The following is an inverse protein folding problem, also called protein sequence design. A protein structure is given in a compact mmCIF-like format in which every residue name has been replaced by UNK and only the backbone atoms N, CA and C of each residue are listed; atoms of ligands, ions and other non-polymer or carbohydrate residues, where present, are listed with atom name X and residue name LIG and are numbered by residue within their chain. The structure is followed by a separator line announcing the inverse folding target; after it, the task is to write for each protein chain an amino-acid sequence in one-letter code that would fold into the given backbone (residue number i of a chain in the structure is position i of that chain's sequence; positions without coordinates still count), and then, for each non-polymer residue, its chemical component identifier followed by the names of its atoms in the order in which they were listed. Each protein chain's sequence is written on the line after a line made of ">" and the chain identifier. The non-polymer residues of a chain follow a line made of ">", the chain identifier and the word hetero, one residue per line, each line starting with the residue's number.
data_IF_041624678024
#
_entry.id   IF_041624678024
#
_cell.length_a   1.000
_cell.length_b   1.000
_cell.length_c   1.000
_cell.angle_alpha   90.00
_cell.angle_beta   90.00
_cell.angle_gamma   90.00
#
_symmetry.space_group_name_H-M   'P 1'
#
loop_
_entity.id
_entity.type
_entity.pdbx_description
1 polymer ?
#
# COMPACT_ATOMS: atom_id res chain seq x y z
N UNK A 1 -6.36 -3.54 -1.53
CA UNK A 1 -5.70 -5.09 -2.55
C UNK A 1 -6.46 -5.88 -2.59
N UNK A 2 -8.09 -6.39 -2.42
CA UNK A 2 -8.60 -7.27 -2.43
C UNK A 2 -9.40 -6.75 -3.29
N UNK A 3 -9.36 -5.67 -4.47
CA UNK A 3 -10.08 -4.98 -5.20
C UNK A 3 -10.31 -6.18 -6.37
N UNK A 4 -11.95 -6.53 -7.24
CA UNK A 4 -11.97 -7.11 -8.26
C UNK A 4 -12.15 -6.06 -9.35
N UNK A 5 -12.12 -6.85 -10.81
CA UNK A 5 -12.01 -5.95 -12.29
C UNK A 5 -14.25 -5.19 -11.75
N UNK A 6 -14.65 -5.48 -10.97
CA UNK A 6 -16.05 -4.97 -11.16
C UNK A 6 -16.03 -4.08 -9.45
N UNK A 7 -15.38 -3.93 -8.66
CA UNK A 7 -15.14 -3.27 -7.95
C UNK A 7 -14.61 -1.75 -8.71
N UNK A 8 -12.98 -1.87 -9.34
CA UNK A 8 -12.58 -0.65 -9.90
C UNK A 8 -13.76 -0.49 -10.81
N UNK A 9 -14.18 -1.08 -11.97
CA UNK A 9 -15.04 -0.72 -12.96
C UNK A 9 -16.39 0.51 -12.03
N UNK A 10 -17.30 0.00 -10.95
CA UNK A 10 -17.67 0.34 -10.10
C UNK A 10 -17.67 1.93 -9.53
N UNK A 11 -16.13 2.20 -9.29
CA UNK A 11 -15.14 2.83 -8.68
C UNK A 11 -15.17 4.44 -9.49
N UNK A 12 -14.88 3.55 -11.07
CA UNK A 12 -14.28 4.49 -11.99
C UNK A 12 -15.91 5.24 -12.20
N UNK A 13 -17.03 4.28 -12.27
CA UNK A 13 -18.40 5.18 -12.76
C UNK A 13 -18.80 6.18 -11.64
N UNK A 14 -18.70 5.85 -10.38
CA UNK A 14 -19.36 6.84 -8.94
C UNK A 14 -18.16 7.87 -9.53
N UNK A 15 -16.95 8.08 -10.26
CA UNK A 15 -15.95 8.64 -9.99
C UNK A 15 -16.51 9.94 -11.18
N UNK A 16 -17.00 9.50 -12.12
CA UNK A 16 -17.50 10.44 -13.13
C UNK A 16 -18.49 11.54 -12.93
N UNK A 17 -19.12 11.64 -11.38
CA UNK A 17 -19.94 12.53 -11.06
C UNK A 17 -18.99 13.49 -10.13
N UNK A 18 -17.94 13.27 -10.07
CA UNK A 18 -16.61 14.25 -9.00
C UNK A 18 -16.02 15.27 -10.21
N UNK A 19 -15.65 16.49 -9.57
CA UNK A 19 -14.66 17.05 -9.83
C UNK A 19 -13.38 16.31 -9.97
N UNK A 20 -12.88 15.60 -10.03
CA UNK A 20 -11.62 14.96 -9.27
C UNK A 20 -10.84 15.07 -10.62
N UNK A 21 -9.55 15.59 -10.56
CA UNK A 21 -8.64 15.49 -11.67
C UNK A 21 -7.89 14.49 -11.59
N UNK A 22 -7.27 13.39 -10.65
CA UNK A 22 -6.79 12.49 -9.91
C UNK A 22 -7.99 11.21 -9.59
N UNK A 23 -7.54 9.80 -10.26
CA UNK A 23 -8.00 8.57 -9.25
C UNK A 23 -7.13 7.88 -9.47
N UNK A 24 -6.81 7.35 -7.50
CA UNK A 24 -5.62 6.76 -7.19
C UNK A 24 -6.23 5.10 -7.15
N UNK A 25 -5.21 4.04 -7.67
CA UNK A 25 -5.26 3.15 -6.60
C UNK A 25 -4.73 3.28 -5.57
N UNK A 26 -5.30 2.27 -4.56
CA UNK A 26 -4.37 2.34 -2.99
C UNK A 26 -4.44 1.32 -2.83
N UNK A 27 -2.82 0.39 -2.90
CA UNK A 27 -2.75 -0.61 -2.01
C UNK A 27 -2.12 -0.31 -0.33
N UNK A 28 -3.62 -0.52 0.53
CA UNK A 28 -3.42 0.28 1.54
C UNK A 28 -2.71 -1.22 1.95
N UNK A 29 -2.49 -2.21 1.84
CA UNK A 29 -2.05 -2.98 3.20
C UNK A 29 -0.77 -3.85 2.20
N UNK A 30 -0.13 -3.11 1.18
CA UNK A 30 1.89 -3.28 0.77
C UNK A 30 1.65 -4.92 0.24
N UNK A 31 0.21 -5.14 0.25
CA UNK A 31 0.56 -6.87 -0.39
C UNK A 31 -0.23 -7.08 -2.15
N UNK A 32 0.03 -6.19 -2.76
CA UNK A 32 -0.57 -5.97 -4.12
C UNK A 32 0.56 -7.43 -4.66
N UNK A 33 0.26 -8.60 -5.39
CA UNK A 33 0.88 -9.18 -6.03
C UNK A 33 0.69 -9.14 -7.46
N UNK A 34 1.01 -8.73 -8.35
CA UNK A 34 0.97 -8.31 -9.81
C UNK A 34 0.78 -9.32 -10.46
N UNK A 35 1.32 -10.55 -10.09
CA UNK A 35 1.77 -11.72 -11.05
C UNK A 35 0.04 -12.35 -12.34
N UNK A 36 -0.94 -11.95 -11.52
CA UNK A 36 -2.82 -11.79 -12.59
C UNK A 36 -3.10 -10.78 -12.68
N UNK A 37 -2.33 -9.99 -12.02
CA UNK A 37 -3.36 -8.37 -12.05
C UNK A 37 -2.88 -7.35 -13.05
N UNK A 38 -1.97 -7.44 -13.94
CA UNK A 38 -1.38 -6.14 -15.29
C UNK A 38 -1.87 -5.83 -15.63
N UNK A 39 -2.85 -6.84 -16.30
CA UNK A 39 -4.23 -6.69 -17.82
C UNK A 39 -5.59 -5.73 -17.20
N UNK A 40 -5.80 -6.50 -15.80
CA UNK A 40 -7.10 -5.53 -14.90
C UNK A 40 -6.49 -4.24 -14.85
N UNK A 41 -5.61 -3.99 -14.26
CA UNK A 41 -4.87 -2.47 -14.51
C UNK A 41 -4.89 -1.83 -15.76
N UNK A 42 -4.64 -2.72 -16.55
CA UNK A 42 -4.55 -1.70 -18.13
C UNK A 42 -5.94 -1.28 -18.71
N UNK A 43 -6.96 -2.40 -18.15
CA UNK A 43 -8.71 -1.76 -18.63
C UNK A 43 -8.64 -1.05 -17.51
N UNK A 44 -8.35 -1.04 -16.23
CA UNK A 44 -8.75 -0.04 -15.12
C UNK A 44 -8.06 1.61 -15.66
N UNK A 45 -6.78 1.39 -15.92
CA UNK A 45 -6.18 3.18 -16.30
C UNK A 45 -7.20 3.21 -17.57
N UNK A 46 -7.31 2.37 -18.00
CA UNK A 46 -8.00 3.04 -19.80
C UNK A 46 -9.52 3.77 -19.16
N UNK A 47 -10.08 3.03 -18.07
CA UNK A 47 -11.73 3.71 -17.39
C UNK A 47 -11.06 4.81 -17.07
N UNK A 48 -9.94 4.73 -16.47
CA UNK A 48 -9.87 6.57 -15.61
C UNK A 48 -9.77 7.56 -16.60
N UNK A 49 -8.87 7.36 -17.54
CA UNK A 49 -8.43 7.46 -19.08
C UNK A 49 -9.57 8.29 -19.55
N UNK A 50 -10.54 7.41 -20.13
CA UNK A 50 -11.82 7.74 -20.53
C UNK A 50 -13.07 8.96 -19.91
N UNK A 51 -12.89 8.32 -18.47
CA UNK A 51 -13.48 9.37 -17.70
C UNK A 51 -12.83 10.72 -17.26
N UNK A 52 -11.73 11.16 -18.14
CA UNK A 52 -11.06 12.37 -17.80
C UNK A 52 -9.88 12.59 -17.11
N UNK A 53 -9.46 11.80 -16.11
CA UNK A 53 -8.96 11.52 -15.38
C UNK A 53 -7.56 11.21 -15.34
N UNK A 54 -6.68 11.38 -14.76
CA UNK A 54 -5.35 10.93 -14.48
C UNK A 54 -4.80 9.76 -13.53
N UNK A 55 -4.93 8.37 -14.17
CA UNK A 55 -4.71 7.20 -13.22
C UNK A 55 -3.68 7.48 -12.21
N UNK A 56 -3.32 7.32 -10.91
CA UNK A 56 -2.65 7.63 -9.93
C UNK A 56 -2.29 6.52 -9.29
N UNK A 57 -0.82 6.36 -8.21
CA UNK A 57 -0.82 4.83 -7.42
C UNK A 57 -0.49 5.40 -5.96
N UNK A 58 -0.86 5.16 -5.20
CA UNK A 58 -0.34 4.96 -3.48
C UNK A 58 -0.43 3.82 -3.50
N UNK A 59 1.05 3.47 -3.12
CA UNK A 59 2.08 2.27 -2.62
C UNK A 59 2.24 2.17 -1.70
N UNK A 60 1.87 1.25 -0.47
CA UNK A 60 2.28 0.84 0.97
C UNK A 60 3.70 -0.22 0.39
N UNK A 61 4.96 -0.24 1.25
CA UNK A 61 5.69 -1.14 0.93
C UNK A 61 6.11 -1.95 2.00
N UNK A 62 4.79 -2.85 2.76
CA UNK A 62 4.49 -3.50 3.64
C UNK A 62 5.31 -5.21 3.22
N UNK A 63 5.43 -5.50 2.08
CA UNK A 63 6.43 -6.70 1.72
C UNK A 63 7.34 -6.06 0.96
N UNK A 64 7.91 -5.20 0.99
CA UNK A 64 8.97 -4.79 0.22
C UNK A 64 9.05 -4.74 -1.39
N UNK A 65 7.47 -4.64 -1.68
CA UNK A 65 7.37 -5.29 -3.41
C UNK A 65 7.00 -3.68 -3.95
N UNK A 66 6.90 -2.04 -3.35
CA UNK A 66 6.31 -1.38 -4.03
C UNK A 66 7.39 -0.81 -5.11
N UNK A 67 8.43 -0.62 -5.14
CA UNK A 67 9.10 -0.25 -5.94
C UNK A 67 8.73 -1.33 -7.53
N UNK A 68 8.94 -2.77 -7.30
CA UNK A 68 8.58 -3.31 -8.29
C UNK A 68 6.97 -2.93 -8.68
N UNK A 69 6.17 -3.14 -8.13
CA UNK A 69 5.13 -3.01 -8.49
C UNK A 69 4.63 -1.71 -9.09
N UNK A 70 5.61 -0.74 -9.07
CA UNK A 70 5.04 0.69 -9.25
C UNK A 70 5.97 0.79 -10.44
N UNK A 71 7.48 -0.12 -10.83
CA UNK A 71 7.72 0.00 -12.45
C UNK A 71 6.79 -0.81 -13.35
N UNK A 72 6.04 -1.86 -12.87
CA UNK A 72 5.25 -2.44 -13.53
C UNK A 72 3.56 -1.66 -13.93
N UNK A 73 3.42 -1.07 -13.05
CA UNK A 73 2.37 -0.19 -13.27
C UNK A 73 2.07 0.91 -13.75
N UNK A 74 3.61 1.28 -14.22
CA UNK A 74 3.73 2.70 -15.07
C UNK A 74 3.20 1.65 -16.63
N UNK A 75 3.96 0.76 -16.68
CA UNK A 75 3.63 -0.20 -18.15
C UNK A 75 2.24 -0.53 -18.25
N UNK A 76 1.41 -0.27 -17.16
CA UNK A 76 -0.36 -0.55 -17.19
C UNK A 76 -0.94 0.59 -17.57
N UNK A 77 -0.40 1.78 -17.35
CA UNK A 77 -0.83 3.48 -17.73
C UNK A 77 -1.05 4.20 -16.97
N UNK A 78 -0.46 3.85 -15.44
CA UNK A 78 -0.68 5.20 -14.33
C UNK A 78 0.56 5.88 -14.57
N UNK A 79 -0.12 7.53 -14.59
CA UNK A 79 1.22 8.51 -14.76
C UNK A 79 1.29 9.18 -13.52
N UNK A 80 0.54 9.10 -12.34
CA UNK A 80 0.69 9.95 -11.33
C UNK A 80 1.21 8.60 -10.41
N UNK A 81 2.31 8.85 -8.89
CA UNK A 81 2.56 8.68 -8.30
C UNK A 81 2.75 9.54 -6.60
N UNK A 82 2.02 8.56 -5.71
CA UNK A 82 2.46 9.39 -4.46
C UNK A 82 3.99 8.84 -3.72
N UNK A 83 4.82 9.53 -3.30
CA UNK A 83 5.87 8.93 -2.70
C UNK A 83 6.03 9.76 -1.31
N UNK A 84 7.16 9.36 -0.82
CA UNK A 84 7.78 9.96 0.32
C UNK A 84 9.06 9.67 0.87
N UNK A 85 9.77 10.73 1.52
CA UNK A 85 11.36 10.88 1.94
C UNK A 85 11.86 9.52 2.40
N UNK A 86 12.33 8.79 2.15
CA UNK A 86 12.74 7.57 2.89
C UNK A 86 11.27 6.48 3.22
N UNK A 87 10.25 6.83 2.36
CA UNK A 87 8.97 6.03 2.45
C UNK A 87 8.35 5.92 4.12
N UNK A 88 8.83 7.46 4.86
CA UNK A 88 7.78 7.78 6.06
C UNK A 88 6.67 7.80 5.56
N UNK A 89 5.61 6.87 6.23
CA UNK A 89 4.25 6.44 6.31
C UNK A 89 4.10 5.12 7.35
N UNK A 90 2.50 4.91 7.06
CA UNK A 90 2.16 4.25 8.02
C UNK A 90 2.50 2.67 7.75
N UNK A 91 3.07 1.74 8.64
CA UNK A 91 3.53 0.56 8.72
C UNK A 91 4.79 0.79 8.43
N UNK A 92 5.04 -0.52 7.56
CA UNK A 92 6.37 -0.45 7.07
C UNK A 92 6.57 0.61 5.88
N UNK A 93 5.60 1.70 5.46
CA UNK A 93 6.41 2.67 4.90
C UNK A 93 5.85 2.47 3.66
N UNK A 94 6.06 3.46 2.65
CA UNK A 94 5.33 4.13 1.35
C UNK A 94 6.22 3.93 0.62
N UNK A 95 6.23 3.90 -0.55
CA UNK A 95 6.94 3.75 -2.30
C UNK A 95 7.86 5.24 -1.88
N UNK A 96 9.52 4.61 -1.47
CA UNK A 96 10.05 5.81 -1.17
C UNK A 96 10.35 6.53 -2.43
N UNK A 97 10.76 8.04 -2.31
CA UNK A 97 11.10 9.16 -3.45
C UNK A 97 12.12 8.77 -4.07
N UNK A 98 13.03 8.26 -3.33
CA UNK A 98 14.90 8.20 -3.87
C UNK A 98 14.56 7.05 -4.24
N UNK A 99 13.32 6.55 -4.54
CA UNK A 99 13.29 4.57 -5.83
C UNK A 99 12.90 5.72 -6.83
N UNK A 100 12.09 6.38 -7.03
CA UNK A 100 11.66 6.90 -8.16
C UNK A 100 11.93 8.20 -8.84
N UNK A 101 12.19 8.97 -7.97
CA UNK A 101 13.21 10.28 -8.68
C UNK A 101 14.40 10.25 -9.24
N UNK A 102 14.68 11.01 -10.33
CA UNK A 102 16.40 10.96 -10.49
C UNK A 102 16.87 12.09 -9.48
N UNK A 103 17.45 12.24 -8.74
CA UNK A 103 18.21 12.85 -7.63
C UNK A 103 19.29 13.88 -7.80
N UNK A 104 20.00 13.83 -9.10
CA UNK A 104 20.99 13.90 -9.71
C UNK A 104 21.32 15.51 -9.88
N UNK A 105 22.05 16.28 -8.55
CA UNK A 105 21.60 18.31 -8.41
C UNK A 105 20.92 18.08 -7.34
N UNK A 106 20.15 17.40 -6.79
CA UNK A 106 19.43 17.70 -5.46
C UNK A 106 19.44 16.62 -4.33
N UNK A 107 20.78 16.21 -4.32
CA UNK A 107 21.13 15.24 -3.01
C UNK A 107 21.08 16.17 -1.80
N UNK A 108 20.70 17.52 -1.99
CA UNK A 108 20.73 17.92 -0.36
C UNK A 108 19.23 17.48 -0.15
N UNK A 109 18.64 16.72 -0.52
CA UNK A 109 17.13 16.48 0.09
C UNK A 109 17.63 15.14 0.90
N UNK A 110 18.20 14.11 0.34
CA UNK A 110 18.93 12.84 0.77
C UNK A 110 19.67 13.01 2.19
N UNK A 111 19.81 14.36 2.51
CA UNK A 111 20.56 15.23 3.67
C UNK A 111 19.76 15.01 4.95
N UNK A 112 18.28 15.09 4.71
CA UNK A 112 17.25 14.98 5.22
C UNK A 112 16.87 13.66 6.35
N UNK A 113 17.12 12.25 5.23
CA UNK A 113 17.13 11.49 5.85
C UNK A 113 17.92 11.00 6.74
N UNK A 114 19.38 11.79 6.72
CA UNK A 114 20.50 11.62 7.83
C UNK A 114 20.35 12.45 9.01
N UNK A 115 19.90 13.76 8.72
CA UNK A 115 19.66 14.52 9.77
C UNK A 115 18.71 14.04 10.68
N UNK A 116 17.04 13.53 10.39
CA UNK A 116 16.19 13.29 11.00
C UNK A 116 16.13 11.68 10.89
N UNK A 117 16.97 10.82 11.10
CA UNK A 117 17.10 9.36 10.96
C UNK A 117 16.24 8.27 11.94
N UNK A 118 15.79 9.47 13.09
CA UNK A 118 14.77 8.71 14.06
C UNK A 118 13.66 8.81 13.40
N UNK A 119 13.16 9.63 12.85
CA UNK A 119 12.25 10.01 12.50
C UNK A 119 11.84 9.12 11.11
N UNK A 120 12.81 8.73 10.64
CA UNK A 120 12.58 7.43 9.45
C UNK A 120 13.12 6.20 10.08
N UNK A 121 12.79 5.95 11.14
CA UNK A 121 12.82 4.33 11.03
C UNK A 121 11.23 4.06 11.91
N UNK A 122 11.11 3.12 10.47
CA UNK A 122 9.79 2.48 10.20
C UNK A 122 9.52 1.09 11.75
N UNK A 123 8.58 1.30 12.30
CA UNK A 123 8.22 0.35 12.98
C UNK A 123 8.22 -0.89 12.19
N UNK A 124 9.12 -1.55 12.05
CA UNK A 124 8.78 -2.65 10.93
C UNK A 124 9.40 -4.00 11.69
N UNK A 125 8.13 -3.96 12.37
CA UNK A 125 8.03 -5.78 13.26
C UNK A 125 8.17 -6.58 11.87
N UNK A 126 8.41 -8.05 12.52
CA UNK A 126 7.71 -9.33 11.26
C UNK A 126 6.33 -9.01 11.29
N UNK A 127 5.44 -8.40 12.48
CA UNK A 127 4.10 -7.94 11.92
C UNK A 127 3.31 -7.86 11.04
N UNK A 128 3.99 -6.58 10.30
CA UNK A 128 3.33 -5.85 9.07
C UNK A 128 3.68 -6.38 7.78
N UNK A 129 4.98 -7.40 8.17
CA UNK A 129 5.37 -8.42 6.60
C UNK A 129 4.16 -9.17 6.70
N UNK A 130 3.48 -10.45 7.60
CA UNK A 130 2.56 -10.89 7.93
C UNK A 130 1.68 -10.31 7.58
N UNK A 131 0.56 -9.75 8.29
CA UNK A 131 -0.32 -8.80 7.46
C UNK A 131 -0.32 -8.49 6.11
N UNK A 132 0.79 -7.88 5.33
CA UNK A 132 0.80 -7.42 4.09
C UNK A 132 0.54 -8.60 3.37
N UNK A 133 1.16 -9.87 3.68
CA UNK A 133 1.01 -11.49 3.10
C UNK A 133 -0.25 -11.59 2.84
N UNK A 134 -1.32 -11.80 3.56
CA UNK A 134 -2.23 -12.37 3.97
C UNK A 134 -3.29 -11.09 3.30
N UNK A 135 -2.65 -9.48 2.84
CA UNK A 135 -3.73 -8.96 2.77
C UNK A 135 -4.50 -8.53 4.11
N UNK A 136 -4.25 -7.86 5.10
CA UNK A 136 -4.73 -7.75 5.99
C UNK A 136 -4.37 -6.23 6.64
N UNK A 137 -5.55 -5.44 7.02
CA UNK A 137 -5.15 -4.26 7.92
C UNK A 137 -3.75 -4.32 8.73
N UNK A 138 -2.91 -3.26 8.85
CA UNK A 138 -1.08 -3.30 9.53
C UNK A 138 -1.73 -3.22 11.20
N UNK A 139 -3.29 -2.37 11.31
CA UNK A 139 -3.89 -2.06 12.59
C UNK A 139 -3.35 -3.42 13.71
N UNK A 140 -3.45 -4.70 12.95
CA UNK A 140 -3.27 -5.64 13.87
C UNK A 140 -1.72 -6.18 14.17
N UNK A 141 -0.93 -5.87 13.04
CA UNK A 141 0.38 -5.85 13.71
C UNK A 141 0.77 -5.12 14.45
N UNK A 142 0.27 -3.61 14.84
CA UNK A 142 0.57 -2.43 15.56
C UNK A 142 -0.06 -3.39 17.29
N UNK A 143 -1.06 -3.81 17.34
CA UNK A 143 -1.67 -4.43 18.18
C UNK A 143 -0.87 -5.60 18.57
N UNK A 144 -0.57 -6.39 17.48
CA UNK A 144 0.61 -7.53 17.69
C UNK A 144 1.72 -7.04 19.11
N UNK A 145 2.28 -6.18 18.49
CA UNK A 145 3.36 -5.33 18.84
C UNK A 145 3.04 -4.75 20.29
N UNK A 146 2.37 -4.21 20.30
CA UNK A 146 1.79 -3.75 21.47
C UNK A 146 1.68 -4.56 22.99
N UNK A 147 0.97 -5.56 22.03
CA UNK A 147 0.57 -6.47 22.87
C UNK A 147 1.69 -7.73 23.71
N UNK A 148 3.16 -7.72 22.75
CA UNK A 148 4.69 -8.41 23.02
C UNK A 148 3.84 -10.07 22.85
N UNK A 149 3.48 -9.70 21.31
CA UNK A 149 3.16 -11.34 20.66
C UNK A 149 4.28 -11.85 20.31
N UNK A 150 4.40 -12.95 20.08
CA UNK A 150 5.36 -14.07 19.21
C UNK A 150 4.30 -13.85 17.86
N UNK A 151 5.84 -13.91 17.17
CA UNK A 151 5.26 -13.83 15.36
C UNK A 151 3.94 -15.33 15.20
N UNK A 152 4.60 -16.58 15.96
CA UNK A 152 3.72 -18.15 15.91
C UNK A 152 2.67 -17.50 16.63
N UNK A 153 2.48 -16.86 17.36
CA UNK A 153 0.84 -16.65 18.36
C UNK A 153 0.42 -15.77 16.97
N UNK A 154 0.72 -14.50 16.62
CA UNK A 154 0.42 -13.58 15.72
C UNK A 154 -0.40 -14.27 14.43
N UNK A 155 0.46 -15.10 13.82
CA UNK A 155 0.09 -15.84 12.14
C UNK A 155 -1.06 -17.07 13.07
N UNK A 156 -1.25 -17.78 14.22
CA UNK A 156 -2.42 -18.63 14.25
C UNK A 156 -3.51 -17.42 14.52
N UNK A 157 -3.75 -16.35 15.07
CA UNK A 157 -5.04 -15.60 15.60
C UNK A 157 -5.39 -14.89 14.30
N UNK A 158 -4.26 -14.42 12.99
CA UNK A 158 -4.23 -14.14 11.64
C UNK A 158 -5.14 -15.28 10.86
N UNK A 159 -4.94 -16.28 11.06
CA UNK A 159 -6.05 -17.67 10.47
C UNK A 159 -7.48 -16.76 10.89
N UNK A 160 -7.39 -16.61 11.94
CA UNK A 160 -9.12 -16.42 12.10
C UNK A 160 -9.52 -14.86 11.73
N UNK A 161 -8.69 -14.67 10.84
CA UNK A 161 -9.26 -13.03 10.21
C UNK A 161 -9.72 -13.69 8.79
N UNK A 162 -11.47 -13.06 8.71
CA UNK A 162 -11.70 -13.54 7.01
C UNK A 162 -12.57 -11.96 6.82
N UNK A 163 -13.43 -12.21 5.59
CA UNK A 163 -14.22 -11.38 5.18
C UNK A 163 -13.65 -10.12 5.24
N UNK A 164 -14.73 -9.00 5.78
CA UNK A 164 -14.56 -7.47 6.17
C UNK A 164 -13.38 -6.87 7.27
N UNK A 165 -13.59 -8.50 8.04
CA UNK A 165 -12.62 -8.02 9.15
C UNK A 165 -10.52 -7.99 8.29
N UNK A 166 -10.66 -8.18 7.31
CA UNK A 166 -9.75 -7.88 6.67
C UNK A 166 -9.06 -6.78 6.43
N UNK A 167 -9.87 -5.87 6.05
CA UNK A 167 -9.90 -4.26 5.86
C UNK A 167 -10.32 -3.38 7.14
N UNK A 168 -11.14 -4.33 7.78
CA UNK A 168 -11.82 -3.50 8.93
C UNK A 168 -11.09 -3.96 10.24
N UNK A 169 -10.79 -3.41 11.04
CA UNK A 169 -9.45 -3.83 12.35
C UNK A 169 -10.47 -4.08 13.33
N UNK A 170 -10.74 -5.41 13.72
CA UNK A 170 -11.52 -5.68 14.90
C UNK A 170 -10.51 -6.38 16.23
N UNK A 171 -10.85 -4.97 17.16
CA UNK A 171 -9.66 -5.64 18.20
C UNK A 171 -10.24 -7.17 19.43
N UNK A 172 -11.22 -7.60 18.85
CA UNK A 172 -11.74 -8.62 19.68
C UNK A 172 -10.73 -10.32 19.21
N UNK A 173 -10.04 -9.77 17.98
CA UNK A 173 -9.26 -11.18 17.27
C UNK A 173 -8.33 -11.21 17.74
N UNK A 174 -7.69 -10.30 18.45
CA UNK A 174 -5.92 -10.43 19.03
C UNK A 174 -6.34 -10.72 20.35
N UNK A 175 -7.23 -10.46 21.18
CA UNK A 175 -7.83 -11.15 22.64
C UNK A 175 -7.30 -12.19 22.65
N UNK A 176 -6.74 -12.57 23.74
CA UNK A 176 -7.16 -14.11 24.79
C UNK A 176 -8.73 -14.05 25.09
N UNK A 177 -8.63 -16.03 24.54
CA UNK A 177 -10.26 -16.13 25.11
C UNK A 177 -9.61 -16.72 26.98
#
# INVERSE_FOLDING_TARGET
>A
TNYKADDLAFACKTATNTNADFMYFADTHGGLDLGQSLNMFKIYTKLIKEIGMIPGLHLHDHSGKAYFNYRNLLSAGFEATDVSLGGLGKGLGNLRLEHVFDLRGREHILDHLIINKDLFQMPSGPFGVLTARDSITDHYAVEAEDKGLRPSQFVSRLNRISGSSKDNYNRNILSDD
#
